data_IF_043686010670
#
_entry.id   IF_043686010670
#
_cell.length_a   1.000
_cell.length_b   1.000
_cell.length_c   1.000
_cell.angle_alpha   90.00
_cell.angle_beta   90.00
_cell.angle_gamma   90.00
#
_symmetry.space_group_name_H-M   'P 1'
#
loop_
_entity.id
_entity.type
_entity.pdbx_description
1 polymer ?
#
# COMPACT_ATOMS: atom_id res chain seq x y z
N UNK A 1 32.28 -6.05 14.13
CA UNK A 1 32.50 -4.61 14.28
C UNK A 1 32.03 -4.00 13.52
N UNK A 2 32.24 -4.05 12.58
CA UNK A 2 31.37 -3.06 11.22
C UNK A 2 29.91 -3.08 11.44
N UNK A 3 29.06 -4.36 11.73
CA UNK A 3 27.42 -4.18 11.64
C UNK A 3 26.97 -3.24 12.74
N UNK A 4 28.23 -2.61 14.10
CA UNK A 4 27.94 -1.46 14.93
C UNK A 4 27.37 -0.53 14.34
N UNK A 5 28.66 -0.07 13.40
CA UNK A 5 28.26 1.47 12.81
C UNK A 5 26.96 2.06 12.63
N UNK A 6 26.25 0.91 12.28
CA UNK A 6 24.55 0.97 11.93
C UNK A 6 23.69 0.56 13.05
N UNK A 7 23.89 -0.83 13.62
CA UNK A 7 23.06 -0.73 13.96
C UNK A 7 22.65 -0.21 15.66
N UNK A 8 23.82 0.73 16.33
CA UNK A 8 23.51 1.31 17.89
C UNK A 8 23.41 2.49 17.23
N UNK A 9 22.91 3.50 15.67
CA UNK A 9 21.86 4.59 15.73
C UNK A 9 20.63 4.53 16.02
N UNK A 10 20.06 5.40 16.83
CA UNK A 10 18.98 5.88 17.25
C UNK A 10 18.54 6.06 15.93
N UNK A 11 17.16 5.61 15.97
CA UNK A 11 15.87 4.87 15.08
C UNK A 11 14.71 5.17 15.55
N UNK A 12 14.14 5.99 14.89
CA UNK A 12 12.35 6.07 15.77
C UNK A 12 11.51 4.45 14.87
N UNK A 13 11.03 4.08 16.02
CA UNK A 13 10.13 2.82 16.48
C UNK A 13 9.13 3.01 15.31
N UNK A 14 8.43 4.24 15.30
CA UNK A 14 7.27 4.68 14.47
C UNK A 14 6.95 6.18 14.35
N UNK A 15 6.42 6.04 13.18
CA UNK A 15 6.15 7.74 12.88
C UNK A 15 5.04 7.87 13.26
N UNK A 16 4.47 9.27 13.34
CA UNK A 16 3.66 10.08 14.07
C UNK A 16 3.01 10.59 12.80
N UNK A 17 2.12 10.19 12.49
CA UNK A 17 1.05 10.97 11.08
C UNK A 17 -0.03 12.15 11.49
N UNK A 18 -0.16 13.16 11.70
CA UNK A 18 -0.58 14.60 11.87
C UNK A 18 -1.38 14.57 10.59
N UNK A 19 -2.94 14.29 10.48
CA UNK A 19 -3.50 14.30 9.10
C UNK A 19 -4.13 15.79 9.56
N UNK A 20 -4.18 16.42 8.10
CA UNK A 20 -4.75 17.59 7.93
C UNK A 20 -6.10 17.85 7.19
N UNK A 21 -6.71 19.03 7.37
CA UNK A 21 -7.64 18.91 7.22
C UNK A 21 -8.41 18.55 5.66
N UNK A 22 -7.84 17.75 4.96
CA UNK A 22 -7.98 17.40 4.29
C UNK A 22 -7.12 15.60 4.27
N UNK A 23 -8.08 15.16 4.81
CA UNK A 23 -6.57 13.56 5.30
C UNK A 23 -5.97 12.89 3.63
N UNK A 24 -6.85 12.64 2.56
CA UNK A 24 -6.31 12.53 1.22
C UNK A 24 -4.97 13.07 1.10
N UNK A 25 -4.88 14.61 1.03
CA UNK A 25 -4.00 15.31 0.33
C UNK A 25 -2.63 16.18 1.37
N UNK A 26 -3.62 16.06 2.69
CA UNK A 26 -2.37 17.18 3.65
C UNK A 26 -1.91 15.88 5.17
N UNK A 27 -0.80 15.78 4.85
CA UNK A 27 -0.61 15.40 6.81
C UNK A 27 0.52 15.74 6.64
N UNK A 28 0.70 15.66 8.35
CA UNK A 28 2.90 16.16 8.94
C UNK A 28 2.90 14.74 9.36
N UNK A 29 3.95 14.72 8.69
CA UNK A 29 4.93 12.97 9.44
C UNK A 29 5.91 13.83 10.71
N UNK A 30 6.06 12.89 11.52
CA UNK A 30 7.01 13.54 12.48
C UNK A 30 7.91 12.25 12.78
N UNK A 31 8.97 11.78 12.48
CA UNK A 31 9.92 11.17 12.87
C UNK A 31 11.18 11.47 13.85
N UNK A 32 11.07 11.13 14.93
CA UNK A 32 11.73 11.17 16.04
C UNK A 32 11.66 9.72 17.09
N UNK A 33 13.01 9.45 17.92
CA UNK A 33 14.19 10.36 17.40
C UNK A 33 15.26 9.88 16.50
N UNK A 34 15.78 10.98 16.20
CA UNK A 34 16.90 10.56 14.81
C UNK A 34 18.40 11.02 15.72
N UNK A 35 19.42 10.05 14.97
CA UNK A 35 20.65 10.62 15.78
C UNK A 35 21.18 12.09 14.76
N UNK A 36 21.77 12.73 15.78
CA UNK A 36 22.13 13.86 15.18
C UNK A 36 22.77 14.57 13.94
N UNK A 37 22.09 15.38 12.97
CA UNK A 37 22.01 15.52 11.58
C UNK A 37 21.45 14.77 10.61
N UNK A 38 20.92 13.41 10.96
CA UNK A 38 20.00 12.65 10.13
C UNK A 38 18.90 13.09 9.89
N UNK A 39 18.21 14.18 10.38
CA UNK A 39 17.11 15.48 10.65
C UNK A 39 17.44 16.17 9.20
N UNK A 40 18.43 16.38 8.59
CA UNK A 40 18.66 17.27 7.63
C UNK A 40 18.83 16.64 6.61
N UNK A 41 19.82 15.31 6.62
CA UNK A 41 20.00 14.69 5.54
C UNK A 41 18.64 13.62 5.22
N UNK A 42 17.79 13.03 5.84
CA UNK A 42 16.89 12.85 5.65
C UNK A 42 15.85 13.69 4.89
N UNK A 43 15.41 14.85 5.46
CA UNK A 43 14.59 15.64 5.79
C UNK A 43 14.71 15.91 3.90
N UNK A 44 15.56 16.23 3.72
CA UNK A 44 16.32 17.27 2.04
C UNK A 44 16.17 15.94 1.52
N UNK A 45 16.56 14.92 1.52
CA UNK A 45 16.58 13.54 0.28
C UNK A 45 15.60 13.15 0.62
N UNK A 46 14.55 12.95 1.07
CA UNK A 46 13.15 12.64 0.80
C UNK A 46 12.16 13.75 0.47
N UNK A 47 12.33 14.78 0.84
CA UNK A 47 11.86 16.32 0.01
C UNK A 47 12.30 15.89 -1.43
N UNK A 48 13.56 16.09 -2.11
CA UNK A 48 14.07 16.10 -3.25
C UNK A 48 13.08 14.67 -3.81
N UNK A 49 13.01 13.69 -3.81
CA UNK A 49 12.35 12.46 -4.19
C UNK A 49 11.21 12.79 -4.47
N UNK A 50 10.29 13.06 -3.19
CA UNK A 50 8.73 13.45 -3.66
C UNK A 50 8.48 14.52 -4.55
N UNK A 51 9.43 15.20 -4.38
CA UNK A 51 8.87 16.19 -5.66
C UNK A 51 8.99 15.59 -7.31
N UNK A 52 10.06 15.17 -7.25
CA UNK A 52 10.80 14.48 -8.40
C UNK A 52 10.76 13.39 -9.26
N UNK A 53 10.58 12.15 -8.36
CA UNK A 53 10.41 11.11 -8.70
C UNK A 53 9.85 9.74 -8.66
N UNK A 54 8.31 10.36 -7.75
CA UNK A 54 6.94 9.80 -7.91
C UNK A 54 6.34 9.90 -9.04
N UNK A 55 5.82 8.50 -9.58
CA UNK A 55 5.41 8.98 -10.92
C UNK A 55 3.76 9.26 -10.84
N UNK A 56 3.27 9.64 -11.55
CA UNK A 56 1.66 10.22 -11.65
C UNK A 56 1.32 10.29 -12.94
N UNK A 57 -0.29 10.83 -12.99
CA UNK A 57 -0.64 11.41 -14.25
C UNK A 57 -0.95 12.74 -14.82
N UNK A 58 -1.11 12.97 -16.38
CA UNK A 58 -1.26 14.57 -16.64
C UNK A 58 -1.87 14.45 -18.02
N UNK A 59 -2.25 15.73 -18.15
CA UNK A 59 -2.78 15.66 -19.73
C UNK A 59 -1.42 16.44 -20.28
N UNK A 60 -1.44 15.78 -21.51
CA UNK A 60 -0.41 15.43 -22.06
C UNK A 60 -0.57 16.64 -23.76
N UNK A 61 -1.77 16.67 -24.13
CA UNK A 61 -2.32 17.47 -25.01
C UNK A 61 -3.75 17.60 -25.60
N UNK A 62 -4.17 18.17 -25.79
CA UNK A 62 -5.90 18.90 -25.71
C UNK A 62 -5.84 19.40 -27.39
N UNK A 63 -6.99 18.45 -28.19
CA UNK A 63 -7.74 19.28 -29.51
C UNK A 63 -9.05 19.54 -29.10
N UNK A 64 -9.80 21.22 -29.67
CA UNK A 64 -10.42 21.57 -29.57
C UNK A 64 -10.91 21.75 -30.97
N UNK A 65 -12.08 21.19 -30.83
CA UNK A 65 -13.18 21.76 -32.10
C UNK A 65 -13.04 22.93 -32.86
N UNK A 66 -12.37 23.37 -33.79
CA UNK A 66 -12.40 24.32 -34.77
C UNK A 66 -11.09 25.62 -34.34
N UNK A 67 -10.23 25.15 -33.42
CA UNK A 67 -9.43 25.68 -33.33
C UNK A 67 -7.61 24.92 -33.43
N UNK A 68 -7.02 25.60 -34.21
CA UNK A 68 -5.50 25.13 -35.08
C UNK A 68 -4.74 25.34 -34.04
N UNK A 69 -4.95 26.27 -33.11
CA UNK A 69 -3.38 26.64 -32.38
C UNK A 69 -3.91 27.62 -31.01
N UNK A 70 -3.09 27.38 -29.77
CA UNK A 70 -2.91 27.84 -28.51
C UNK A 70 -3.40 29.75 -28.46
N UNK A 71 -2.82 30.30 -29.36
CA UNK A 71 -2.84 31.55 -29.47
C UNK A 71 -4.89 32.21 -30.20
N UNK A 72 -5.48 31.36 -30.28
CA UNK A 72 -7.02 31.57 -31.05
C UNK A 72 -7.88 32.10 -29.91
N UNK A 73 -9.02 32.22 -30.23
CA UNK A 73 -10.45 32.40 -30.04
C UNK A 73 -11.40 31.49 -29.99
N UNK A 74 -12.15 31.32 -29.27
CA UNK A 74 -13.67 30.27 -29.55
C UNK A 74 -14.72 31.23 -29.51
N UNK A 75 -15.62 31.49 -30.70
CA UNK A 75 -16.63 32.38 -30.70
C UNK A 75 -17.99 31.19 -29.26
N UNK A 76 -18.33 32.19 -28.68
CA UNK A 76 -19.31 31.98 -28.04
C UNK A 76 -18.54 31.81 -26.43
N UNK A 77 -17.48 31.68 -26.23
CA UNK A 77 -16.25 31.29 -25.06
C UNK A 77 -16.20 32.38 -24.87
N UNK A 78 -16.00 33.19 -23.03
CA UNK A 78 -15.27 34.12 -22.82
C UNK A 78 -13.60 34.23 -22.69
N UNK A 79 -13.07 33.02 -22.28
CA UNK A 79 -11.97 32.59 -22.00
C UNK A 79 -11.12 32.76 -23.54
N UNK A 80 -9.67 32.57 -23.52
CA UNK A 80 -9.06 32.74 -24.45
C UNK A 80 -7.93 30.79 -24.59
N UNK A 81 -8.01 30.87 -25.90
CA UNK A 81 -7.52 28.97 -25.75
C UNK A 81 -6.67 28.97 -24.90
N UNK A 82 -5.36 30.17 -24.70
CA UNK A 82 -4.47 30.15 -23.86
C UNK A 82 -4.43 29.74 -22.56
N UNK A 83 -5.45 30.76 -22.03
CA UNK A 83 -6.10 30.54 -20.32
C UNK A 83 -7.51 29.38 -20.54
N UNK A 84 -7.58 28.57 -21.30
CA UNK A 84 -8.23 27.06 -21.45
C UNK A 84 -7.07 26.25 -21.40
N UNK A 85 -5.71 25.89 -21.33
CA UNK A 85 -4.80 25.27 -21.80
C UNK A 85 -4.02 25.36 -20.74
N UNK A 86 -4.15 26.68 -19.98
CA UNK A 86 -3.52 26.42 -18.35
C UNK A 86 -4.43 26.49 -17.43
N UNK A 87 -5.56 26.30 -17.80
CA UNK A 87 -6.57 25.48 -16.67
C UNK A 87 -7.09 24.11 -16.88
N UNK A 88 -6.57 23.44 -18.04
CA UNK A 88 -6.59 22.11 -18.33
C UNK A 88 -4.98 21.76 -17.83
N UNK A 89 -4.19 22.45 -17.69
CA UNK A 89 -2.61 21.81 -17.36
C UNK A 89 -3.04 21.78 -15.66
N UNK A 90 -3.62 22.62 -15.03
CA UNK A 90 -4.15 21.99 -13.52
C UNK A 90 -5.55 21.66 -12.90
N UNK A 91 -5.51 20.44 -14.06
CA UNK A 91 -6.67 19.22 -13.99
C UNK A 91 -5.43 18.19 -13.35
N UNK A 92 -6.09 17.68 -12.01
CA UNK A 92 -5.23 16.36 -10.67
C UNK A 92 -6.17 15.49 -11.71
N UNK A 93 -5.44 14.34 -12.08
CA UNK A 93 -5.77 13.24 -12.75
C UNK A 93 -5.25 12.02 -12.05
N UNK A 94 -6.02 11.34 -11.96
CA UNK A 94 -5.46 9.54 -11.69
C UNK A 94 -5.97 8.79 -12.61
N UNK A 95 -4.68 8.03 -13.05
CA UNK A 95 -4.89 6.67 -13.99
C UNK A 95 -4.65 5.74 -13.41
N UNK A 96 -4.70 4.28 -13.77
CA UNK A 96 -4.41 2.65 -13.76
C UNK A 96 -4.00 2.54 -15.25
N UNK A 97 -2.83 1.55 -14.97
CA UNK A 97 -2.28 1.07 -16.12
C UNK A 97 -1.21 2.07 -16.58
N UNK A 98 -1.06 1.61 -17.73
CA UNK A 98 0.34 2.25 -19.09
C UNK A 98 -0.12 2.90 -20.21
N UNK A 99 0.62 3.91 -20.77
CA UNK A 99 0.25 4.25 -21.88
C UNK A 99 -1.12 5.52 -22.07
N UNK A 100 -1.37 6.23 -23.12
CA UNK A 100 -1.93 7.03 -23.70
C UNK A 100 -3.27 6.91 -23.61
N UNK A 101 -4.29 7.23 -22.51
CA UNK A 101 -5.41 7.54 -22.62
C UNK A 101 -6.10 8.44 -23.00
N UNK A 102 -7.32 8.79 -23.66
CA UNK A 102 -7.86 9.54 -24.57
C UNK A 102 -9.49 9.64 -23.11
N UNK A 103 -9.30 11.23 -23.06
CA UNK A 103 -11.03 11.29 -22.63
C UNK A 103 -11.42 12.78 -23.46
N UNK A 104 -12.63 12.90 -23.51
CA UNK A 104 -13.52 13.66 -23.91
C UNK A 104 -14.45 14.72 -23.60
N UNK A 105 -14.79 15.60 -23.92
CA UNK A 105 -15.86 16.72 -23.26
C UNK A 105 -16.98 17.60 -24.51
N UNK A 106 -17.79 16.90 -24.19
CA UNK A 106 -19.08 18.21 -24.98
C UNK A 106 -19.85 18.42 -24.29
N UNK A 107 -19.92 20.22 -23.96
CA UNK A 107 -21.22 20.82 -23.83
C UNK A 107 -21.56 22.05 -24.64
N UNK A 108 -22.92 22.17 -24.16
CA UNK A 108 -24.06 23.32 -24.69
C UNK A 108 -23.79 24.58 -23.49
N UNK A 109 -23.49 25.76 -23.91
CA UNK A 109 -23.82 26.76 -22.94
C UNK A 109 -25.40 26.67 -23.18
N UNK A 110 -25.84 27.93 -22.27
CA UNK A 110 -25.27 28.77 -21.24
C UNK A 110 -24.11 27.94 -20.03
N UNK A 111 -23.10 28.41 -19.61
CA UNK A 111 -22.69 28.35 -18.46
C UNK A 111 -21.50 27.81 -17.96
N UNK A 112 -20.71 27.36 -17.36
CA UNK A 112 -19.52 27.20 -16.85
C UNK A 112 -18.91 25.89 -16.89
N UNK A 113 -17.97 25.34 -18.10
CA UNK A 113 -17.33 24.15 -18.26
C UNK A 113 -16.89 23.60 -17.46
N UNK A 114 -16.80 22.46 -16.39
CA UNK A 114 -15.55 21.95 -15.68
C UNK A 114 -14.97 20.66 -15.75
N UNK A 115 -14.34 20.58 -14.96
CA UNK A 115 -13.53 19.35 -15.26
C UNK A 115 -14.43 18.21 -14.79
N UNK A 116 -15.39 18.17 -13.84
CA UNK A 116 -16.33 16.67 -13.79
C UNK A 116 -17.09 16.56 -15.29
N UNK A 117 -17.33 17.88 -16.35
CA UNK A 117 -18.17 17.70 -17.61
C UNK A 117 -17.24 16.56 -18.40
N UNK A 118 -16.23 16.25 -17.93
CA UNK A 118 -15.23 15.10 -18.69
C UNK A 118 -15.52 13.93 -18.87
N UNK A 119 -15.47 13.34 -20.12
CA UNK A 119 -16.10 11.70 -19.95
C UNK A 119 -14.96 11.20 -20.19
N UNK A 120 -14.69 10.45 -18.92
CA UNK A 120 -13.76 9.69 -18.76
C UNK A 120 -13.85 8.25 -18.73
N UNK A 121 -12.58 7.10 -19.44
CA UNK A 121 -13.05 6.10 -19.79
C UNK A 121 -12.21 5.55 -19.14
N UNK A 122 -12.82 4.01 -17.94
CA UNK A 122 -12.76 3.38 -17.21
C UNK A 122 -11.49 3.84 -16.24
N UNK A 123 -10.77 3.68 -16.55
CA UNK A 123 -9.21 3.56 -15.76
C UNK A 123 -8.88 4.64 -15.22
N UNK A 124 -9.47 5.98 -15.84
CA UNK A 124 -8.96 7.29 -15.51
C UNK A 124 -10.17 8.23 -14.97
N UNK A 125 -9.75 8.92 -13.80
CA UNK A 125 -10.47 9.75 -13.04
C UNK A 125 -9.91 10.80 -12.85
N UNK A 126 -10.92 11.76 -12.64
CA UNK A 126 -10.70 13.26 -11.84
C UNK A 126 -10.80 13.79 -10.85
N UNK A 127 -9.61 14.09 -10.02
CA UNK A 127 -9.83 14.43 -8.79
C UNK A 127 -10.28 15.72 -8.17
N UNK A 128 -10.01 16.81 -9.02
CA UNK A 128 -10.78 18.21 -8.85
C UNK A 128 -11.87 18.68 -10.34
N UNK A 129 -13.01 17.61 -10.01
CA UNK A 129 -13.84 17.90 -10.84
C UNK A 129 -14.72 19.51 -10.59
N UNK A 130 -14.68 20.25 -9.31
CA UNK A 130 -14.90 21.73 -9.56
C UNK A 130 -14.32 22.10 -10.28
N UNK A 131 -13.06 22.48 -10.91
CA UNK A 131 -12.04 23.25 -11.43
C UNK A 131 -12.55 23.63 -12.67
N UNK A 132 -13.05 25.26 -13.03
CA UNK A 132 -13.24 25.63 -13.98
C UNK A 132 -12.88 25.33 -15.24
N UNK A 133 -12.89 25.15 -16.63
CA UNK A 133 -12.17 25.14 -17.82
C UNK A 133 -11.97 26.64 -18.28
N UNK A 134 -14.18 26.56 -18.96
CA UNK A 134 -13.88 27.69 -19.66
C UNK A 134 -15.46 28.14 -19.18
N UNK A 135 -16.03 29.63 -19.57
CA UNK A 135 -17.66 29.87 -19.86
C UNK A 135 -17.73 30.08 -20.94
N UNK A 136 -19.37 29.21 -21.21
CA UNK A 136 -20.12 29.36 -22.62
C UNK A 136 -21.10 30.19 -22.49
N UNK A 137 -21.24 31.03 -23.60
CA UNK A 137 -22.32 31.90 -23.82
C UNK A 137 -23.56 30.79 -24.59
N UNK A 138 -24.60 32.05 -24.42
CA UNK A 138 -25.83 31.37 -25.03
C UNK A 138 -25.61 30.96 -26.38
N UNK A 139 -25.90 29.42 -26.64
CA UNK A 139 -26.08 29.22 -28.02
C UNK A 139 -24.61 28.25 -28.40
N UNK A 140 -23.45 28.63 -27.76
CA UNK A 140 -22.60 28.05 -27.84
C UNK A 140 -22.34 26.28 -27.44
N UNK A 141 -21.50 25.79 -28.23
CA UNK A 141 -20.89 24.72 -28.24
C UNK A 141 -19.54 24.48 -28.13
N UNK A 142 -18.90 23.69 -27.45
CA UNK A 142 -17.59 23.34 -27.12
C UNK A 142 -17.18 22.10 -26.80
N UNK A 143 -15.96 21.12 -27.80
CA UNK A 143 -16.33 19.86 -27.63
C UNK A 143 -14.44 19.62 -27.95
N UNK A 144 -14.26 19.14 -26.91
CA UNK A 144 -12.28 18.74 -26.58
C UNK A 144 -12.11 17.50 -26.34
N UNK A 145 -11.04 17.05 -26.87
CA UNK A 145 -10.90 15.44 -26.85
C UNK A 145 -9.31 16.31 -25.92
N UNK A 146 -8.74 15.05 -24.73
CA UNK A 146 -7.73 15.28 -24.13
C UNK A 146 -6.95 13.92 -24.07
N UNK A 147 -5.94 14.12 -23.89
CA UNK A 147 -4.50 12.70 -23.86
C UNK A 147 -4.44 12.76 -22.52
N UNK A 148 -4.35 11.97 -21.63
CA UNK A 148 -3.84 11.55 -20.67
C UNK A 148 -2.36 10.88 -20.80
N UNK A 149 -1.46 11.09 -20.16
CA UNK A 149 -0.36 10.10 -20.42
C UNK A 149 0.34 9.80 -18.69
N UNK A 150 0.89 8.39 -18.23
CA UNK A 150 1.88 8.58 -16.99
C UNK A 150 2.99 9.09 -17.68
N UNK A 151 3.56 9.89 -16.11
CA UNK A 151 5.26 10.00 -16.16
C UNK A 151 5.79 10.69 -14.78
N UNK A 152 6.57 11.42 -14.73
CA UNK A 152 7.44 11.67 -13.14
C UNK A 152 7.89 12.98 -13.57
N UNK A 153 7.70 13.74 -12.69
CA UNK A 153 8.41 15.09 -13.00
C UNK A 153 7.51 16.01 -13.74
N UNK A 154 8.17 16.76 -14.40
CA UNK A 154 7.38 17.77 -15.20
C UNK A 154 8.32 17.99 -16.71
N UNK A 155 7.41 17.38 -17.63
CA UNK A 155 7.64 17.17 -18.92
C UNK A 155 6.96 18.88 -19.89
N UNK A 156 7.79 19.64 -19.99
CA UNK A 156 7.25 20.91 -21.05
C UNK A 156 6.91 20.17 -22.69
N UNK A 157 5.75 20.86 -23.10
CA UNK A 157 4.38 21.05 -24.03
C UNK A 157 5.15 20.31 -25.23
N UNK A 158 6.57 21.31 -25.86
CA UNK A 158 7.18 20.89 -26.90
C UNK A 158 7.98 19.18 -26.46
N UNK A 159 8.32 18.92 -25.67
CA UNK A 159 8.43 17.46 -25.57
C UNK A 159 7.18 16.28 -26.03
N UNK A 160 6.09 16.92 -26.13
CA UNK A 160 4.92 16.17 -25.73
C UNK A 160 4.51 16.08 -27.08
N UNK A 161 4.53 16.68 -27.76
CA UNK A 161 3.89 16.86 -29.06
C UNK A 161 5.14 15.64 -29.82
N UNK A 162 3.62 14.94 -30.75
CA UNK A 162 4.23 13.52 -31.33
C UNK A 162 4.59 14.10 -32.62
N UNK A 163 6.04 13.85 -33.55
CA UNK A 163 6.13 13.52 -34.68
C UNK A 163 5.37 13.66 -35.74
N UNK A 164 4.09 12.97 -35.34
CA UNK A 164 3.17 12.65 -36.51
C UNK A 164 2.01 13.32 -35.69
N UNK A 165 1.89 14.39 -35.46
CA UNK A 165 0.82 14.91 -34.50
C UNK A 165 -0.40 16.11 -35.52
N UNK A 166 -1.87 15.34 -35.34
CA UNK A 166 -2.66 16.00 -36.04
C UNK A 166 -2.90 17.63 -35.98
N UNK A 167 -3.07 18.30 -37.25
CA UNK A 167 -3.74 19.48 -36.97
C UNK A 167 -4.51 19.46 -36.51
N UNK A 168 -4.21 21.09 -35.30
CA UNK A 168 -5.07 21.16 -34.33
C UNK A 168 -4.65 20.72 -32.96
N UNK A 169 -4.19 19.76 -32.54
CA UNK A 169 -2.97 19.40 -31.99
C UNK A 169 -2.61 20.46 -30.98
N UNK A 170 -2.60 20.69 -29.42
CA UNK A 170 -2.24 21.58 -28.83
C UNK A 170 -1.31 20.71 -27.61
N UNK A 171 0.09 21.09 -27.57
CA UNK A 171 0.66 20.35 -26.44
C UNK A 171 0.80 20.94 -25.36
N UNK A 172 0.25 20.12 -24.33
CA UNK A 172 0.58 20.51 -22.71
C UNK A 172 1.65 20.74 -21.73
N UNK A 173 1.97 21.79 -21.63
CA UNK A 173 2.86 20.87 -20.33
C UNK A 173 2.62 20.49 -19.20
N UNK A 174 2.93 19.21 -18.77
CA UNK A 174 2.39 17.82 -17.71
C UNK A 174 3.06 17.64 -16.91
N UNK A 175 2.41 18.21 -15.86
CA UNK A 175 3.14 18.02 -14.31
C UNK A 175 2.68 16.87 -13.90
N UNK A 176 3.67 16.02 -13.84
CA UNK A 176 3.20 14.53 -13.36
C UNK A 176 3.52 14.24 -11.69
N UNK A 177 4.16 14.96 -11.43
CA UNK A 177 4.25 14.62 -9.85
C UNK A 177 2.88 15.05 -8.86
N UNK A 178 2.86 13.81 -8.27
CA UNK A 178 1.35 13.78 -7.36
C UNK A 178 1.56 14.52 -5.89
N UNK A 179 3.02 15.01 -5.95
CA UNK A 179 3.48 16.02 -4.70
C UNK A 179 3.34 17.51 -5.08
N UNK A 180 2.32 18.39 -4.67
CA UNK A 180 2.21 20.13 -4.79
C UNK A 180 3.37 20.35 -4.34
N UNK A 181 3.30 19.58 -2.63
CA UNK A 181 4.31 20.47 -2.11
C UNK A 181 4.84 20.45 -0.71
N UNK A 182 6.10 20.68 -0.34
CA UNK A 182 7.02 19.84 0.73
C UNK A 182 7.98 20.83 1.55
N UNK A 183 7.54 20.76 2.55
CA UNK A 183 8.29 21.10 3.24
C UNK A 183 8.88 20.44 4.43
N UNK A 184 9.83 20.72 5.37
CA UNK A 184 10.31 19.91 6.69
C UNK A 184 10.98 20.88 7.58
N UNK A 185 11.22 20.31 8.73
CA UNK A 185 11.73 21.39 9.62
C UNK A 185 12.53 19.87 10.61
N UNK A 186 13.73 20.61 11.28
CA UNK A 186 14.37 19.75 11.73
C UNK A 186 14.29 20.71 13.57
N UNK A 187 14.14 19.63 14.55
CA UNK A 187 14.07 20.44 16.06
C UNK A 187 15.12 19.43 16.55
N UNK A 188 15.67 20.12 17.83
CA UNK A 188 16.13 18.94 18.84
C UNK A 188 14.88 18.52 19.65
N UNK A 189 15.44 16.87 19.83
CA UNK A 189 14.42 16.23 20.48
C UNK A 189 15.27 15.33 21.67
N UNK A 190 14.72 14.97 22.82
CA UNK A 190 15.25 14.15 24.25
C UNK A 190 14.77 12.68 23.60
N UNK A 191 16.09 11.81 23.46
CA UNK A 191 15.87 10.37 24.13
C UNK A 191 16.46 10.18 25.70
N UNK A 192 15.35 10.00 26.21
CA UNK A 192 15.85 9.48 27.46
C UNK A 192 16.06 10.70 28.34
N UNK A 193 17.80 10.45 28.53
CA UNK A 193 18.76 11.13 29.47
C UNK A 193 19.68 12.28 28.15
N UNK A 194 19.25 12.01 26.86
CA UNK A 194 20.36 12.59 26.17
C UNK A 194 19.31 13.56 25.12
N UNK A 195 19.56 15.06 25.24
CA UNK A 195 18.56 16.10 24.75
C UNK A 195 19.34 16.37 23.31
N UNK A 196 20.23 15.60 22.92
CA UNK A 196 21.46 15.82 21.70
C UNK A 196 20.51 14.98 20.39
N UNK A 197 19.21 14.49 20.17
CA UNK A 197 18.66 14.07 18.97
C UNK A 197 17.71 14.72 17.89
N UNK A 198 17.69 14.66 16.83
CA UNK A 198 16.79 15.57 15.96
C UNK A 198 15.80 14.79 15.88
N UNK A 199 14.44 16.09 15.78
CA UNK A 199 13.14 15.41 15.61
C UNK A 199 12.75 16.11 13.91
N UNK A 200 12.40 15.06 13.25
CA UNK A 200 11.96 15.35 12.11
C UNK A 200 10.78 15.67 11.42
N UNK A 201 10.37 16.99 11.18
CA UNK A 201 8.99 17.28 10.93
C UNK A 201 8.62 17.20 9.34
N UNK A 202 7.92 16.70 8.30
CA UNK A 202 7.62 17.08 7.00
C UNK A 202 6.36 17.07 6.73
N UNK A 203 5.90 18.13 6.14
CA UNK A 203 4.78 18.65 5.56
C UNK A 203 4.81 18.30 4.24
N UNK A 204 3.77 17.42 3.86
CA UNK A 204 3.50 17.05 2.68
C UNK A 204 1.98 17.32 2.04
N UNK A 205 1.82 17.69 1.19
CA UNK A 205 0.58 18.27 0.23
C UNK A 205 0.74 17.58 -1.33
N UNK A 206 -0.37 16.64 -1.48
CA UNK A 206 -0.55 15.96 -2.71
C UNK A 206 -1.36 16.46 -3.39
N UNK A 207 -2.15 16.31 -4.40
CA UNK A 207 -3.00 16.51 -5.80
C UNK A 207 -4.30 15.27 -5.44
N UNK A 208 -4.24 14.88 -4.63
CA UNK A 208 -4.69 13.32 -4.06
C UNK A 208 -5.10 11.56 -4.98
N UNK A 209 -4.01 11.49 -5.89
CA UNK A 209 -3.87 10.56 -6.45
C UNK A 209 -2.95 9.58 -5.34
N UNK A 210 -2.39 10.27 -4.59
CA UNK A 210 -1.68 9.51 -3.85
C UNK A 210 -2.05 9.86 -2.41
N UNK A 211 -1.85 9.31 -1.43
CA UNK A 211 -2.06 9.61 -0.03
C UNK A 211 -0.54 10.25 0.18
N UNK A 212 -0.33 11.28 1.25
CA UNK A 212 0.90 11.77 1.58
C UNK A 212 1.77 10.63 2.46
N UNK A 213 0.90 9.73 2.96
CA UNK A 213 1.93 8.65 3.71
C UNK A 213 2.69 7.61 2.72
N UNK A 214 1.24 7.31 1.50
CA UNK A 214 2.20 6.42 0.88
C UNK A 214 3.28 6.88 -0.11
N UNK A 215 2.87 8.26 -0.31
CA UNK A 215 4.23 9.31 -1.52
C UNK A 215 5.31 9.05 -1.01
N UNK A 216 5.54 9.49 1.06
CA UNK A 216 6.57 8.99 1.65
C UNK A 216 7.28 7.84 1.74
N UNK A 217 6.45 6.76 1.83
CA UNK A 217 6.92 5.51 1.74
C UNK A 217 7.35 5.01 0.29
N UNK A 218 6.87 5.49 -0.68
CA UNK A 218 7.38 5.15 -1.67
C UNK A 218 8.62 6.18 -2.43
N UNK A 219 8.97 6.96 -1.81
CA UNK A 219 9.93 8.18 -1.67
C UNK A 219 11.09 7.39 -1.11
N UNK A 220 10.69 7.35 0.01
CA UNK A 220 11.71 5.85 1.22
C UNK A 220 12.16 5.03 0.41
N UNK A 221 11.25 4.16 -0.05
CA UNK A 221 12.19 3.13 -1.34
C UNK A 221 12.82 3.16 -2.84
N UNK A 222 12.25 4.51 -2.91
CA UNK A 222 13.07 4.85 -4.25
C UNK A 222 14.75 5.17 -3.64
N UNK A 223 14.99 5.88 -2.32
CA UNK A 223 16.15 6.17 -1.88
C UNK A 223 16.88 4.74 -1.61
N UNK A 224 16.08 4.03 -0.63
CA UNK A 224 16.57 2.71 -0.08
C UNK A 224 17.43 1.89 -1.43
N UNK A 225 16.74 2.09 -2.84
CA UNK A 225 16.79 1.26 -3.93
C UNK A 225 18.06 1.91 -4.58
N UNK A 226 18.01 3.21 -4.66
CA UNK A 226 19.28 3.60 -5.11
C UNK A 226 20.62 3.63 -4.17
N UNK A 227 20.38 3.61 -2.85
CA UNK A 227 21.76 3.34 -2.23
C UNK A 227 21.88 1.77 -2.04
N UNK A 228 21.17 0.90 -2.19
CA UNK A 228 21.65 -0.29 -2.24
C UNK A 228 22.95 -0.59 -2.96
N UNK A 229 22.92 0.40 -4.06
CA UNK A 229 24.08 0.07 -5.02
C UNK A 229 25.71 0.15 -4.92
N UNK A 230 25.46 1.50 -3.61
CA UNK A 230 26.69 1.28 -2.79
C UNK A 230 26.63 0.77 -1.72
N UNK A 231 26.13 -0.48 -0.93
CA UNK A 231 26.48 -1.40 -0.19
C UNK A 231 27.52 -2.54 -0.78
N UNK A 232 28.91 -2.68 -1.11
CA UNK A 232 29.44 -3.47 -1.93
C UNK A 232 29.93 -4.19 -0.18
N UNK A 233 29.76 -4.71 0.78
CA UNK A 233 30.05 -5.36 1.84
C UNK A 233 28.97 -6.57 1.77
N UNK A 234 29.02 -8.21 1.66
CA UNK A 234 28.19 -8.93 1.72
C UNK A 234 27.70 -8.38 3.23
N UNK A 235 26.56 -8.27 3.52
CA UNK A 235 25.84 -8.06 5.32
C UNK A 235 25.75 -9.51 5.42
N UNK A 236 26.35 -9.97 6.84
CA UNK A 236 26.08 -11.40 6.88
C UNK A 236 24.52 -11.28 7.30
N UNK A 237 24.07 -12.43 6.15
CA UNK A 237 22.19 -12.34 6.42
C UNK A 237 22.05 -12.74 7.98
N UNK A 238 21.09 -11.32 8.22
CA UNK A 238 20.75 -11.50 9.40
C UNK A 238 19.80 -13.50 8.43
N UNK A 239 19.91 -13.78 9.77
CA UNK A 239 18.97 -15.42 9.57
C UNK A 239 18.10 -14.46 9.62
N UNK A 240 16.98 -14.08 8.95
CA UNK A 240 15.73 -14.04 9.68
C UNK A 240 15.74 -15.08 10.13
N UNK A 241 14.77 -14.58 11.35
CA UNK A 241 14.78 -15.16 12.66
C UNK A 241 13.74 -16.20 11.93
N UNK A 242 14.00 -17.20 11.27
CA UNK A 242 13.05 -17.96 10.63
C UNK A 242 12.64 -18.34 11.99
N UNK A 243 11.36 -18.10 12.89
CA UNK A 243 11.24 -18.08 13.72
C UNK A 243 11.60 -19.85 14.20
N UNK A 244 12.35 -20.11 14.83
CA UNK A 244 12.92 -21.13 15.27
C UNK A 244 11.75 -21.62 16.16
N UNK A 245 10.25 -21.87 15.52
CA UNK A 245 9.46 -22.93 16.18
C UNK A 245 10.13 -23.64 16.07
N UNK A 246 10.70 -25.04 16.90
CA UNK A 246 11.82 -26.16 17.05
C UNK A 246 10.68 -27.16 16.17
N UNK A 247 11.76 -27.33 14.59
CA UNK A 247 11.26 -28.03 14.31
C UNK A 247 10.79 -29.36 14.86
N UNK A 248 9.24 -29.42 15.15
CA UNK A 248 8.91 -30.43 15.71
C UNK A 248 9.14 -31.87 14.65
N UNK A 249 9.34 -32.79 15.32
CA UNK A 249 9.39 -33.55 13.92
C UNK A 249 8.15 -34.10 13.85
N UNK A 250 6.83 -33.63 14.08
CA UNK A 250 5.51 -34.00 14.00
C UNK A 250 4.84 -32.58 13.79
N UNK A 251 3.40 -32.69 12.96
CA UNK A 251 2.85 -31.87 12.51
C UNK A 251 2.67 -30.62 14.37
N UNK A 252 1.97 -29.65 14.12
CA UNK A 252 2.15 -29.03 15.34
C UNK A 252 0.66 -28.82 15.57
N UNK A 253 -0.25 -29.49 14.45
CA UNK A 253 -1.70 -29.43 15.02
C UNK A 253 -1.97 -30.83 16.25
N UNK A 254 -0.85 -31.58 16.47
CA UNK A 254 -1.22 -32.46 17.23
C UNK A 254 -0.78 -32.41 18.91
N UNK A 255 -0.25 -31.27 18.94
CA UNK A 255 -0.19 -30.38 20.28
C UNK A 255 -1.67 -29.78 21.33
N UNK A 256 -2.75 -29.38 20.25
CA UNK A 256 -4.50 -29.37 20.29
C UNK A 256 -4.38 -30.00 21.17
N UNK A 257 -5.52 -29.15 22.27
CA UNK A 257 -5.92 -30.46 23.16
C UNK A 257 -7.21 -31.30 22.47
N UNK A 258 -7.92 -32.21 22.82
CA UNK A 258 -8.92 -33.00 22.29
C UNK A 258 -9.97 -32.22 22.46
N UNK A 259 -10.30 -31.37 23.51
CA UNK A 259 -11.24 -30.45 23.84
C UNK A 259 -11.91 -28.98 23.20
N UNK A 260 -10.55 -28.98 21.99
CA UNK A 260 -11.08 -27.95 21.29
C UNK A 260 -11.64 -28.26 19.78
N UNK A 261 -11.51 -30.25 19.78
CA UNK A 261 -12.74 -30.44 18.66
C UNK A 261 -13.59 -30.44 19.33
N UNK A 262 -14.77 -30.40 17.88
CA UNK A 262 -16.06 -29.98 17.78
C UNK A 262 -16.68 -31.43 18.18
N UNK A 263 -16.31 -32.00 19.18
CA UNK A 263 -17.38 -33.01 19.57
C UNK A 263 -18.06 -32.98 20.50
N UNK A 264 -19.19 -33.81 20.54
CA UNK A 264 -20.11 -34.14 21.69
C UNK A 264 -19.48 -34.35 22.25
N UNK A 265 -20.41 -33.83 23.83
CA UNK A 265 -20.16 -33.78 25.00
C UNK A 265 -19.47 -35.72 25.40
N UNK A 266 -20.58 -36.26 24.99
CA UNK A 266 -20.50 -37.42 25.36
C UNK A 266 -19.43 -38.49 24.32
N UNK A 267 -18.71 -38.11 23.40
CA UNK A 267 -17.54 -37.95 22.57
C UNK A 267 -16.26 -37.72 23.81
N UNK A 268 -16.28 -36.52 23.70
CA UNK A 268 -15.15 -35.29 24.48
C UNK A 268 -15.12 -36.31 25.79
N UNK A 269 -16.74 -36.46 27.23
CA UNK A 269 -16.30 -36.95 28.37
C UNK A 269 -15.31 -38.88 28.30
N UNK A 270 -15.56 -39.40 26.94
CA UNK A 270 -15.20 -40.72 26.85
C UNK A 270 -13.71 -40.84 26.46
N UNK A 271 -12.92 -39.72 25.63
CA UNK A 271 -11.63 -39.55 25.25
C UNK A 271 -10.80 -39.16 27.01
N UNK A 272 -11.53 -37.83 27.72
CA UNK A 272 -10.98 -37.63 28.91
C UNK A 272 -10.71 -38.55 30.28
N UNK A 273 -11.85 -39.80 30.07
CA UNK A 273 -11.86 -41.15 31.07
C UNK A 273 -10.79 -42.34 30.42
N UNK A 274 -10.23 -42.02 29.45
CA UNK A 274 -9.07 -42.41 28.56
C UNK A 274 -7.91 -41.78 28.65
N UNK A 275 -7.80 -40.55 29.68
CA UNK A 275 -6.47 -39.64 29.41
C UNK A 275 -5.94 -39.17 28.30
N UNK A 276 -7.12 -39.49 27.41
CA UNK A 276 -6.62 -38.98 25.79
C UNK A 276 -7.23 -37.41 26.06
N UNK A 277 -5.63 -36.17 26.28
CA UNK A 277 -5.45 -35.01 26.44
C UNK A 277 -5.29 -34.45 24.67
N UNK A 278 -4.29 -34.80 24.02
CA UNK A 278 -3.66 -33.91 23.10
C UNK A 278 -4.08 -34.91 21.73
N UNK A 279 -4.37 -33.98 20.32
CA UNK A 279 -4.51 -35.07 19.25
C UNK A 279 -3.80 -36.01 18.90
N UNK A 280 -2.35 -35.84 19.07
CA UNK A 280 -1.70 -37.02 19.09
C UNK A 280 -1.66 -38.57 19.89
N UNK A 281 -2.56 -38.23 20.94
CA UNK A 281 -2.53 -39.11 21.53
C UNK A 281 -3.63 -40.13 21.17
N UNK A 282 -4.83 -39.14 20.75
CA UNK A 282 -5.68 -39.93 19.63
C UNK A 282 -5.51 -40.96 18.48
N UNK A 283 -4.53 -40.15 17.54
CA UNK A 283 -4.49 -40.49 16.57
C UNK A 283 -3.68 -41.79 16.47
N UNK A 284 -2.94 -42.05 17.71
CA UNK A 284 -1.78 -43.20 17.76
C UNK A 284 -2.71 -44.64 18.28
N UNK A 285 -3.72 -44.20 18.78
CA UNK A 285 -4.62 -45.04 19.33
C UNK A 285 -5.59 -45.87 18.28
N UNK A 286 -5.69 -47.16 17.83
CA UNK A 286 -6.22 -47.58 16.96
C UNK A 286 -7.86 -47.71 17.33
N UNK A 287 -8.61 -47.70 15.85
CA UNK A 287 -10.00 -48.29 16.20
C UNK A 287 -10.21 -49.35 16.80
N UNK A 288 -9.88 -50.21 16.75
CA UNK A 288 -9.91 -51.28 17.92
C UNK A 288 -9.98 -50.85 19.62
N UNK A 289 -8.75 -50.64 19.45
CA UNK A 289 -8.59 -49.98 21.24
C UNK A 289 -9.49 -48.84 21.63
N UNK A 290 -9.63 -47.92 20.58
CA UNK A 290 -11.00 -46.74 21.23
C UNK A 290 -12.65 -47.59 21.34
N UNK A 291 -13.25 -49.17 20.86
CA UNK A 291 -13.94 -49.47 20.70
C UNK A 291 -13.98 -50.16 22.07
N UNK A 292 -12.99 -50.31 22.70
CA UNK A 292 -12.67 -50.85 23.94
C UNK A 292 -12.92 -50.46 24.83
N UNK A 293 -12.76 -49.24 25.21
CA UNK A 293 -12.94 -48.16 25.71
C UNK A 293 -13.65 -48.25 26.10
N UNK A 294 -14.43 -48.02 27.84
CA UNK A 294 -16.12 -48.39 28.24
C UNK A 294 -16.81 -46.98 27.76
N UNK A 295 -18.48 -47.37 27.58
CA UNK A 295 -19.44 -46.52 27.07
C UNK A 295 -18.72 -45.68 25.66
N UNK A 296 -17.89 -45.88 24.65
CA UNK A 296 -17.73 -45.48 23.79
C UNK A 296 -18.17 -46.62 22.35
N UNK A 297 -18.57 -45.93 21.90
CA UNK A 297 -19.82 -46.09 20.50
C UNK A 297 -19.57 -45.90 18.99
N UNK A 298 -19.86 -46.95 18.27
CA UNK A 298 -19.34 -46.75 17.04
C UNK A 298 -19.91 -45.13 16.15
N UNK A 299 -20.93 -44.65 16.89
CA UNK A 299 -21.60 -43.06 16.48
C UNK A 299 -20.22 -42.46 16.82
N UNK A 300 -19.25 -42.17 18.20
CA UNK A 300 -18.08 -41.50 18.57
C UNK A 300 -17.45 -41.88 17.95
N UNK A 301 -17.15 -43.24 17.13
CA UNK A 301 -15.77 -43.27 16.33
C UNK A 301 -16.17 -42.52 15.04
N UNK A 302 -17.45 -42.71 14.49
CA UNK A 302 -16.76 -42.17 12.98
C UNK A 302 -16.98 -40.39 13.16
N UNK A 303 -17.80 -39.99 14.27
CA UNK A 303 -17.88 -38.44 14.77
C UNK A 303 -16.27 -38.13 14.88
N UNK A 304 -15.55 -38.69 15.14
CA UNK A 304 -14.17 -38.56 16.04
C UNK A 304 -13.37 -38.40 14.40
N UNK A 305 -13.90 -39.64 13.47
CA UNK A 305 -12.96 -39.71 12.38
C UNK A 305 -13.30 -38.68 11.20
N UNK A 306 -14.43 -38.01 11.33
CA UNK A 306 -14.81 -37.04 10.30
C UNK A 306 -13.91 -35.60 10.85
N UNK A 307 -14.00 -35.62 12.08
CA UNK A 307 -13.07 -34.03 12.40
C UNK A 307 -11.98 -34.81 12.08
N UNK A 308 -11.28 -35.73 12.50
CA UNK A 308 -9.48 -36.01 12.41
C UNK A 308 -9.77 -36.17 10.71
N UNK A 309 -10.72 -36.57 9.84
CA UNK A 309 -10.10 -36.11 8.24
C UNK A 309 -10.26 -34.87 7.79
N UNK A 310 -10.94 -33.66 8.40
CA UNK A 310 -10.96 -32.31 8.53
C UNK A 310 -9.99 -31.65 8.23
N UNK A 311 -8.52 -31.80 9.63
CA UNK A 311 -7.44 -32.12 9.70
C UNK A 311 -6.68 -32.98 8.82
N UNK A 312 -6.82 -33.41 7.93
CA UNK A 312 -5.96 -34.28 7.11
C UNK A 312 -5.52 -35.50 8.09
N UNK A 313 -5.94 -36.15 9.63
CA UNK A 313 -5.39 -36.88 10.20
C UNK A 313 -6.31 -38.11 10.28
N UNK A 314 -6.04 -39.30 10.75
CA UNK A 314 -6.79 -40.57 10.77
C UNK A 314 -5.89 -41.38 12.32
N UNK A 315 -7.02 -42.29 12.45
CA UNK A 315 -6.69 -42.93 13.79
C UNK A 315 -5.54 -43.86 13.21
N UNK A 316 -4.51 -44.68 14.15
CA UNK A 316 -3.30 -45.31 13.78
C UNK A 316 -2.47 -45.04 12.99
N UNK A 317 -2.29 -44.02 12.93
CA UNK A 317 -1.13 -43.35 12.62
C UNK A 317 0.15 -43.18 13.94
N UNK A 318 1.51 -43.73 13.22
CA UNK A 318 2.21 -44.03 14.05
C UNK A 318 3.55 -42.74 13.66
N UNK A 319 3.32 -41.73 14.78
CA UNK A 319 4.20 -40.39 15.19
C UNK A 319 5.69 -40.23 15.84
N UNK A 320 6.53 -40.47 15.21
CA UNK A 320 8.03 -40.59 15.72
C UNK A 320 8.23 -39.78 16.34
N UNK A 321 8.33 -39.70 17.41
CA UNK A 321 8.72 -38.31 18.78
C UNK A 321 7.82 -38.49 19.59
N UNK A 322 6.50 -38.49 19.30
CA UNK A 322 4.92 -38.22 20.50
C UNK A 322 5.44 -39.48 21.29
N UNK A 323 5.41 -38.90 22.63
CA UNK A 323 5.21 -37.76 22.84
C UNK A 323 6.55 -36.85 23.62
N UNK A 324 6.40 -35.99 23.27
CA UNK A 324 7.52 -35.35 23.40
C UNK A 324 8.05 -34.87 25.07
N UNK A 325 8.89 -34.89 25.49
CA UNK A 325 9.56 -34.76 26.82
C UNK A 325 8.52 -33.24 27.80
N UNK A 326 8.34 -32.27 27.06
CA UNK A 326 7.86 -31.14 27.42
C UNK A 326 6.63 -30.46 26.38
N UNK A 327 5.72 -32.05 26.65
CA UNK A 327 4.40 -31.46 25.81
C UNK A 327 3.85 -30.21 26.61
N UNK A 328 3.62 -30.08 27.57
CA UNK A 328 3.07 -28.95 28.09
C UNK A 328 3.75 -27.97 28.01
N UNK A 329 4.97 -27.52 27.90
CA UNK A 329 5.55 -26.11 27.27
C UNK A 329 5.63 -26.14 26.29
N UNK A 330 5.71 -26.98 25.17
CA UNK A 330 4.99 -26.73 23.73
C UNK A 330 4.22 -26.56 23.78
N UNK A 331 2.66 -27.07 24.35
CA UNK A 331 1.45 -26.75 23.95
C UNK A 331 0.86 -25.41 24.60
N UNK A 332 1.41 -24.87 25.73
CA UNK A 332 1.64 -23.25 25.90
C UNK A 332 2.20 -22.01 25.09
N UNK A 333 3.30 -22.56 24.45
CA UNK A 333 3.59 -21.54 23.18
C UNK A 333 3.11 -21.71 22.39
N UNK A 334 2.79 -22.43 22.16
CA UNK A 334 1.54 -22.93 20.30
C UNK A 334 0.43 -22.03 21.26
N UNK A 335 -0.24 -22.18 22.11
CA UNK A 335 -1.63 -20.84 22.27
C UNK A 335 -1.39 -19.62 22.26
N UNK A 336 -0.38 -19.23 22.52
CA UNK A 336 0.40 -18.20 23.04
C UNK A 336 0.64 -17.24 21.52
N UNK A 337 0.90 -18.22 20.36
CA UNK A 337 1.16 -17.33 19.35
C UNK A 337 -0.45 -18.05 18.05
N UNK A 338 -1.13 -18.18 18.26
CA UNK A 338 -2.61 -18.22 18.01
C UNK A 338 -3.62 -17.30 18.56
#
# INVERSE_FOLDING_TARGET
>A
VISKNWQDLSKPNKLEVKVGDDPKRQATVIARPLERGFGMTLGNALRRVLLSSLQGAAVTAVQIDGVLHEFSSIPGVREDVTDIVLNIKAIAVKMQGEGPKRMTLRKTGPGTVTAGDINTIGDVSILNPDLVLCTLDEGSEIRMEFTVNTGKGYIPSEQNRPEDAPIGLIPVDSLYSPVKKVSYRVENTREGQNLDRDMLTLNIETNGSVTPEDALALAARILQDQLAVFITFEEPRKEEAVSTAPQLPFNPALLKKVDELELSVRSANCLKNDNIVYIGDLIQKSEGEMLRTPNFGRKSLNEIKEVLATMGLHLGMDVTGWPPENIEELAKRFEEHY
#
